data_IF_185109273769
#
_entry.id   IF_185109273769
#
_cell.length_a   1.000
_cell.length_b   1.000
_cell.length_c   1.000
_cell.angle_alpha   90.00
_cell.angle_beta   90.00
_cell.angle_gamma   90.00
#
_symmetry.space_group_name_H-M   'P 1'
#
loop_
_entity.id
_entity.type
_entity.pdbx_description
1 polymer ?
#
# COMPACT_ATOMS: atom_id res chain seq x y z
N UNK A 1 33.02 6.70 -12.55
CA UNK A 1 31.93 7.85 -12.09
C UNK A 1 31.28 7.43 -10.64
N UNK A 2 30.76 6.06 -10.85
CA UNK A 2 30.59 5.98 -9.34
C UNK A 2 30.89 5.86 -7.99
N UNK A 3 32.36 5.23 -8.21
CA UNK A 3 33.26 5.45 -7.31
C UNK A 3 33.72 6.93 -6.44
N UNK A 4 33.13 7.70 -7.09
CA UNK A 4 33.33 9.41 -7.30
C UNK A 4 32.22 9.89 -6.25
N UNK A 5 30.92 9.66 -6.69
CA UNK A 5 30.15 10.03 -6.19
C UNK A 5 29.68 9.14 -4.77
N UNK A 6 29.73 7.81 -4.88
CA UNK A 6 30.10 7.77 -3.26
C UNK A 6 30.54 8.08 -2.26
N UNK A 7 32.27 8.51 -2.46
CA UNK A 7 32.64 9.29 -1.59
C UNK A 7 31.94 10.78 -1.34
N UNK A 8 31.25 11.12 -2.13
CA UNK A 8 30.89 12.76 -1.87
C UNK A 8 29.56 12.38 -1.67
N UNK A 9 28.80 11.51 -1.43
CA UNK A 9 27.31 11.39 -1.56
C UNK A 9 27.13 11.04 0.27
N UNK A 10 26.70 12.11 0.62
CA UNK A 10 25.85 12.32 1.91
C UNK A 10 24.63 11.54 2.70
N UNK A 11 23.99 11.29 1.11
CA UNK A 11 22.83 11.01 1.51
C UNK A 11 22.54 9.66 1.80
N UNK A 12 22.65 8.72 3.07
CA UNK A 12 21.99 8.31 3.80
C UNK A 12 20.69 7.25 4.10
N UNK A 13 19.73 8.11 3.42
CA UNK A 13 18.26 7.27 3.31
C UNK A 13 17.31 8.76 2.44
N UNK A 14 15.97 8.16 1.89
CA UNK A 14 15.51 8.67 0.85
C UNK A 14 15.00 9.73 1.58
N UNK A 15 14.78 11.00 0.41
CA UNK A 15 15.06 12.21 0.96
C UNK A 15 13.77 13.03 0.80
N UNK A 16 13.07 12.60 2.02
CA UNK A 16 11.72 13.06 2.55
C UNK A 16 11.50 12.65 4.36
N UNK A 17 10.65 13.48 4.74
CA UNK A 17 9.89 13.06 5.79
C UNK A 17 9.75 11.89 6.17
N UNK A 18 10.29 10.67 7.55
CA UNK A 18 10.08 9.85 7.70
C UNK A 18 8.72 9.96 9.06
N UNK A 19 7.71 9.34 8.42
CA UNK A 19 6.35 9.36 8.56
C UNK A 19 6.17 8.21 9.47
N UNK A 20 6.99 7.40 9.32
CA UNK A 20 6.81 5.40 10.36
C UNK A 20 7.90 5.26 10.63
N UNK A 21 8.32 4.28 11.63
CA UNK A 21 9.30 4.00 12.16
C UNK A 21 8.63 2.99 13.54
N UNK A 22 9.13 1.81 13.05
CA UNK A 22 8.96 0.42 13.62
C UNK A 22 10.15 -0.70 13.62
N UNK A 23 10.84 -1.07 14.75
CA UNK A 23 11.51 -2.14 14.68
C UNK A 23 13.03 -1.50 13.79
N UNK A 24 12.92 -2.42 12.65
CA UNK A 24 14.07 -1.51 11.30
C UNK A 24 13.63 -1.37 10.27
N UNK A 25 12.38 -1.14 9.95
CA UNK A 25 11.37 -0.46 9.02
C UNK A 25 11.19 0.97 8.80
N UNK A 26 11.09 1.79 8.15
CA UNK A 26 10.86 3.00 7.65
C UNK A 26 10.05 3.27 6.72
N UNK A 27 9.29 4.68 7.21
CA UNK A 27 8.54 4.64 5.32
C UNK A 27 9.36 5.95 5.26
N UNK A 28 9.35 6.55 4.50
CA UNK A 28 9.72 8.10 3.78
C UNK A 28 8.43 8.61 2.55
N UNK A 29 7.60 9.60 2.98
CA UNK A 29 6.77 10.35 2.37
C UNK A 29 7.85 11.61 1.24
N UNK A 30 8.01 11.42 0.24
CA UNK A 30 8.23 12.27 -0.57
C UNK A 30 8.12 13.21 -1.75
N UNK A 31 7.55 14.15 -1.62
CA UNK A 31 6.89 14.97 -3.15
C UNK A 31 7.39 14.97 -3.93
N UNK A 32 7.32 14.26 -5.71
CA UNK A 32 7.67 14.78 -6.40
C UNK A 32 7.89 15.87 -7.22
N UNK A 33 7.35 16.90 -6.86
CA UNK A 33 7.66 18.29 -6.76
C UNK A 33 8.72 18.62 -6.49
N UNK A 34 9.18 18.45 -5.23
CA UNK A 34 10.30 19.03 -4.52
C UNK A 34 11.40 18.31 -4.67
N UNK A 35 11.32 16.67 -4.91
CA UNK A 35 12.51 15.79 -5.13
C UNK A 35 12.67 15.38 -6.77
N UNK A 36 12.94 16.33 -7.38
CA UNK A 36 12.12 15.86 -8.75
C UNK A 36 13.47 14.97 -9.57
N UNK A 37 14.61 15.01 -9.31
CA UNK A 37 15.83 14.24 -9.68
C UNK A 37 15.80 12.71 -8.88
N UNK A 38 15.11 12.56 -7.57
CA UNK A 38 15.14 11.51 -7.14
C UNK A 38 13.93 10.46 -7.18
N UNK A 39 12.96 11.11 -7.59
CA UNK A 39 11.53 10.33 -7.96
C UNK A 39 12.02 9.82 -9.14
N UNK A 40 12.82 10.54 -10.47
CA UNK A 40 12.73 10.49 -11.60
C UNK A 40 13.60 9.25 -11.76
N UNK A 41 14.65 8.90 -10.98
CA UNK A 41 15.49 8.41 -10.37
C UNK A 41 14.81 6.75 -10.16
N UNK A 42 14.11 7.12 -9.19
CA UNK A 42 13.21 5.75 -8.06
C UNK A 42 12.10 5.08 -10.12
N UNK A 43 11.24 6.20 -10.41
CA UNK A 43 10.68 5.76 -11.74
C UNK A 43 11.32 5.10 -12.83
N UNK A 44 12.83 5.89 -13.17
CA UNK A 44 13.37 4.90 -13.78
C UNK A 44 13.88 3.57 -13.27
N UNK A 45 13.81 3.74 -12.59
CA UNK A 45 14.25 2.12 -11.76
C UNK A 45 13.60 1.31 -11.58
N UNK A 46 12.21 1.71 -11.45
CA UNK A 46 10.94 1.03 -11.22
C UNK A 46 10.28 0.86 -12.64
N UNK A 47 10.56 1.18 -14.00
CA UNK A 47 9.74 1.02 -15.14
C UNK A 47 10.46 -0.15 -15.69
N UNK A 48 12.12 -0.69 -15.27
CA UNK A 48 12.72 -1.97 -15.43
C UNK A 48 11.87 -3.31 -15.13
N UNK A 49 11.04 -2.80 -14.20
CA UNK A 49 10.43 -3.91 -13.17
C UNK A 49 8.73 -4.07 -13.43
N UNK A 50 8.21 -3.00 -14.12
CA UNK A 50 6.97 -2.23 -14.45
C UNK A 50 7.05 -2.52 -15.73
N UNK A 51 5.88 -2.93 -16.30
CA UNK A 51 5.72 -2.90 -18.06
C UNK A 51 4.54 -2.22 -18.28
N UNK A 52 3.65 -1.55 -17.85
CA UNK A 52 2.48 -0.38 -17.72
C UNK A 52 2.93 0.48 -16.92
N UNK A 53 4.10 0.95 -16.55
CA UNK A 53 4.61 2.38 -16.06
C UNK A 53 4.55 3.20 -16.88
N UNK A 54 3.86 4.10 -17.38
CA UNK A 54 3.81 5.07 -18.47
C UNK A 54 4.11 6.48 -17.75
N UNK A 55 3.64 6.64 -17.15
CA UNK A 55 4.43 8.05 -16.19
C UNK A 55 5.45 7.82 -15.66
N UNK A 56 6.86 8.29 -16.23
CA UNK A 56 8.36 8.34 -15.77
C UNK A 56 8.71 9.56 -15.30
N UNK A 57 8.60 10.52 -16.45
CA UNK A 57 9.31 11.72 -16.21
C UNK A 57 8.59 12.70 -15.77
N UNK A 58 7.42 12.52 -16.07
CA UNK A 58 6.26 13.67 -14.95
C UNK A 58 6.28 12.97 -13.89
N UNK A 59 6.92 13.54 -13.05
CA UNK A 59 6.76 13.08 -11.06
C UNK A 59 6.25 13.78 -10.32
N UNK A 60 5.93 14.91 -10.92
CA UNK A 60 5.54 16.42 -9.93
C UNK A 60 3.65 16.01 -9.69
N UNK A 61 3.14 14.94 -10.06
CA UNK A 61 2.02 15.09 -9.63
C UNK A 61 1.68 13.48 -8.82
N UNK A 62 2.57 13.34 -8.05
CA UNK A 62 2.85 11.75 -7.48
C UNK A 62 3.70 12.07 -5.88
N UNK A 63 2.75 11.58 -4.94
CA UNK A 63 3.79 11.62 -3.69
C UNK A 63 4.19 9.94 -3.90
N UNK A 64 5.22 10.15 -3.55
CA UNK A 64 6.14 8.37 -3.14
C UNK A 64 6.37 8.15 -1.89
N UNK A 65 6.04 7.03 -1.52
CA UNK A 65 6.15 6.40 0.01
C UNK A 65 7.34 5.23 -0.16
N UNK A 66 8.53 5.67 0.44
CA UNK A 66 9.26 4.68 0.25
C UNK A 66 9.64 4.10 1.68
N UNK A 67 9.59 2.30 1.34
CA UNK A 67 9.69 1.89 2.59
C UNK A 67 11.53 1.42 2.36
N UNK A 68 11.72 1.49 3.71
CA UNK A 68 13.62 1.03 3.79
C UNK A 68 13.50 -0.01 5.13
N UNK A 69 14.98 -0.40 4.70
CA UNK A 69 15.32 -1.41 5.90
C UNK A 69 16.26 0.05 6.30
N UNK A 70 16.63 0.24 8.28
CA UNK A 70 17.55 0.73 9.01
C UNK A 70 18.78 -0.13 9.26
N UNK A 71 20.07 0.07 8.96
CA UNK A 71 21.30 -0.50 9.40
C UNK A 71 22.31 0.47 10.37
N UNK A 72 23.28 0.43 10.50
CA UNK A 72 23.99 0.91 11.17
C UNK A 72 25.00 1.94 9.59
N UNK A 73 24.94 1.24 8.34
CA UNK A 73 25.31 2.61 7.65
C UNK A 73 24.27 3.31 6.81
N UNK A 74 23.13 3.49 7.14
CA UNK A 74 21.36 3.93 6.86
C UNK A 74 20.27 3.48 6.42
N UNK A 75 19.57 3.89 5.55
CA UNK A 75 18.40 3.50 4.92
C UNK A 75 18.35 2.54 3.96
N UNK A 76 17.90 1.85 3.47
CA UNK A 76 18.69 0.45 2.24
C UNK A 76 17.00 0.45 2.00
N UNK A 77 16.61 1.02 0.57
CA UNK A 77 15.55 0.96 -0.06
C UNK A 77 14.76 -0.64 0.02
N UNK A 78 13.63 -0.80 0.23
CA UNK A 78 12.99 -1.77 0.06
C UNK A 78 11.87 -1.92 -1.44
N UNK A 79 10.89 -0.72 -1.10
CA UNK A 79 10.16 -0.75 -2.06
C UNK A 79 9.50 0.93 -2.16
N UNK A 80 8.69 0.64 -2.95
CA UNK A 80 7.65 2.01 -2.91
C UNK A 80 6.31 1.94 -3.44
N UNK A 81 5.36 2.78 -3.20
CA UNK A 81 4.32 2.70 -3.92
C UNK A 81 4.09 4.76 -4.47
N UNK A 82 3.61 4.84 -5.56
CA UNK A 82 3.24 6.09 -5.44
C UNK A 82 1.48 6.25 -5.50
N UNK A 83 1.34 7.69 -5.00
CA UNK A 83 0.33 8.25 -5.09
C UNK A 83 -0.31 9.41 -5.53
N UNK A 84 -1.18 9.90 -6.64
CA UNK A 84 -1.40 10.83 -7.10
C UNK A 84 -1.87 11.83 -6.07
N UNK A 85 -1.12 12.98 -6.07
CA UNK A 85 -2.23 14.20 -5.28
C UNK A 85 -3.42 14.63 -5.20
N UNK A 86 -4.18 14.20 -6.31
CA UNK A 86 -5.57 13.91 -6.83
C UNK A 86 -5.34 13.09 -7.68
N UNK A 87 -6.82 11.76 -7.19
CA UNK A 87 -6.74 11.13 -8.62
C UNK A 87 -8.50 10.89 -8.79
N UNK A 88 -9.02 11.42 -9.74
CA UNK A 88 -10.26 11.34 -10.25
C UNK A 88 -10.73 10.20 -9.57
N UNK A 89 -10.22 8.75 -9.71
CA UNK A 89 -10.92 7.44 -9.01
C UNK A 89 -10.73 7.29 -8.19
N UNK A 90 -10.38 8.27 -6.96
CA UNK A 90 -9.66 7.96 -5.86
C UNK A 90 -8.50 6.98 -5.70
N UNK A 91 -8.10 6.56 -6.58
CA UNK A 91 -6.64 5.63 -6.44
C UNK A 91 -5.74 5.92 -5.26
N UNK A 92 -5.89 5.18 -4.40
CA UNK A 92 -4.75 5.49 -3.23
C UNK A 92 -3.46 4.53 -3.52
N UNK A 93 -2.96 3.63 -4.50
CA UNK A 93 -1.87 3.34 -5.28
C UNK A 93 -2.03 3.70 -6.86
N UNK A 94 -1.21 4.53 -7.16
CA UNK A 94 -1.09 4.36 -9.00
C UNK A 94 0.19 3.36 -9.52
N UNK A 95 1.59 3.37 -8.47
CA UNK A 95 2.37 2.31 -9.15
C UNK A 95 2.99 1.83 -7.51
N UNK A 96 3.19 0.20 -7.53
CA UNK A 96 3.70 -0.34 -6.11
C UNK A 96 4.80 -1.09 -6.86
N UNK A 97 5.78 -1.07 -6.28
CA UNK A 97 6.87 -1.79 -6.26
C UNK A 97 8.04 -2.59 -5.22
N UNK A 98 7.86 -3.88 -4.82
CA UNK A 98 9.14 -4.47 -3.90
C UNK A 98 10.07 -4.77 -5.09
N UNK A 99 11.46 -4.00 -4.42
CA UNK A 99 12.78 -4.38 -5.62
C UNK A 99 12.58 -5.77 -5.66
N UNK A 100 13.50 -6.62 -6.80
CA UNK A 100 13.64 -7.69 -7.16
C UNK A 100 14.49 -8.71 -5.69
N UNK A 101 15.48 -8.01 -5.47
CA UNK A 101 16.38 -8.54 -4.01
C UNK A 101 15.65 -8.77 -2.56
N UNK A 102 14.37 -8.09 -2.41
CA UNK A 102 13.16 -8.44 -1.54
C UNK A 102 12.32 -8.77 -1.87
N UNK A 103 11.85 -9.27 -2.79
CA UNK A 103 10.86 -10.06 -3.66
C UNK A 103 10.68 -11.21 -2.21
N UNK A 104 9.21 -11.72 -1.98
CA UNK A 104 8.83 -13.18 -1.36
C UNK A 104 9.47 -12.92 -0.22
N UNK A 105 9.70 -11.89 0.61
CA UNK A 105 9.95 -11.28 2.24
C UNK A 105 8.56 -11.27 2.76
N UNK A 106 7.78 -10.73 2.43
CA UNK A 106 6.58 -10.14 2.90
C UNK A 106 6.04 -8.92 2.92
N UNK A 107 7.40 -7.96 2.19
CA UNK A 107 7.51 -6.46 2.04
C UNK A 107 5.93 -6.14 1.52
N UNK A 108 6.08 -6.69 0.37
CA UNK A 108 4.74 -5.86 -0.50
C UNK A 108 3.31 -6.52 0.01
N UNK A 109 3.33 -6.88 0.82
CA UNK A 109 2.39 -6.83 1.92
C UNK A 109 2.19 -5.38 2.85
N UNK A 110 3.20 -5.14 3.17
CA UNK A 110 3.61 -3.89 4.25
C UNK A 110 3.07 -2.93 3.49
N UNK A 111 3.55 -2.90 2.20
CA UNK A 111 3.36 -1.69 0.96
C UNK A 111 1.71 -1.29 0.72
N UNK A 112 1.02 -2.60 0.59
CA UNK A 112 -0.26 -2.73 0.55
C UNK A 112 -1.10 -2.24 1.83
N UNK A 113 -0.47 -3.09 2.91
CA UNK A 113 -1.07 -2.60 4.33
C UNK A 113 -1.03 -0.79 4.81
N UNK A 114 0.15 -0.41 4.21
CA UNK A 114 0.83 1.25 5.14
C UNK A 114 0.14 2.37 3.89
N UNK A 115 -0.50 1.25 2.35
CA UNK A 115 -1.35 1.90 1.65
C UNK A 115 -2.72 2.31 2.00
N UNK A 116 -3.10 1.75 2.65
CA UNK A 116 -4.60 1.17 3.73
C UNK A 116 -4.54 2.11 4.79
N UNK A 117 -3.63 2.34 5.64
CA UNK A 117 -3.36 3.16 6.69
C UNK A 117 -3.49 4.55 6.57
N UNK A 118 -3.26 4.94 4.94
CA UNK A 118 -3.19 6.44 4.69
C UNK A 118 -4.33 7.08 4.58
N UNK A 119 -5.18 5.59 3.98
CA UNK A 119 -6.78 5.93 3.51
C UNK A 119 -7.78 6.10 4.69
N UNK A 120 -7.18 5.17 5.79
CA UNK A 120 -7.98 5.11 6.87
C UNK A 120 -7.82 6.96 7.50
N UNK A 121 -6.25 7.33 7.33
CA UNK A 121 -6.00 8.52 8.39
C UNK A 121 -6.79 9.96 7.30
N UNK A 122 -7.14 9.45 6.17
CA UNK A 122 -7.96 10.50 4.83
C UNK A 122 -9.08 10.29 5.19
N UNK A 123 -10.07 9.00 6.19
CA UNK A 123 -11.64 9.00 5.89
C UNK A 123 -11.88 8.78 4.69
N UNK A 124 -10.86 7.99 3.69
CA UNK A 124 -11.27 7.92 2.27
C UNK A 124 -11.61 6.10 2.14
N UNK A 125 -12.18 5.56 0.89
CA UNK A 125 -11.93 4.35 0.50
C UNK A 125 -10.71 4.53 -0.76
N UNK A 126 -10.24 3.52 -0.85
CA UNK A 126 -9.66 3.52 -2.22
C UNK A 126 -8.87 1.94 -2.69
N UNK A 127 -8.33 1.92 -3.30
CA UNK A 127 -8.35 0.71 -4.42
C UNK A 127 -6.75 1.34 -5.58
N UNK A 128 -6.38 0.12 -5.64
CA UNK A 128 -5.24 0.54 -6.81
C UNK A 128 -5.23 0.74 -8.25
N UNK A 129 -4.71 1.43 -8.39
CA UNK A 129 -5.00 1.86 -10.52
C UNK A 129 -4.83 0.86 -10.86
N UNK A 130 -5.48 0.53 -11.87
CA UNK A 130 -6.25 -0.44 -13.00
C UNK A 130 -5.48 0.19 -14.59
N UNK A 131 -4.82 -1.25 -15.02
CA UNK A 131 -4.90 -2.59 -14.62
C UNK A 131 -3.68 -2.81 -13.87
N UNK A 132 -3.60 -3.78 -13.08
CA UNK A 132 -2.78 -4.53 -12.06
C UNK A 132 -2.02 -5.17 -12.60
N UNK A 133 -0.36 -5.43 -12.17
CA UNK A 133 0.28 -6.61 -12.77
C UNK A 133 -0.40 -8.22 -11.96
N UNK A 134 -0.10 -8.93 -12.94
CA UNK A 134 -0.37 -10.53 -12.53
C UNK A 134 -0.10 -10.57 -10.64
N UNK A 135 1.26 -10.57 -10.49
CA UNK A 135 1.38 -10.51 -9.33
C UNK A 135 1.16 -9.58 -8.11
N UNK A 136 0.79 -8.56 -9.05
CA UNK A 136 0.02 -7.04 -7.94
C UNK A 136 -1.48 -7.05 -7.64
N UNK A 137 -2.12 -8.52 -8.44
CA UNK A 137 -3.53 -8.88 -8.05
C UNK A 137 -3.49 -9.81 -7.33
N UNK A 138 -2.61 -10.54 -7.71
CA UNK A 138 -2.39 -12.01 -6.45
C UNK A 138 -1.95 -11.11 -4.51
N UNK A 139 -1.31 -10.72 -4.82
CA UNK A 139 -0.85 -9.34 -3.60
C UNK A 139 -1.92 -8.78 -3.29
N UNK A 140 -3.01 -8.21 -3.78
CA UNK A 140 -4.34 -7.47 -3.19
C UNK A 140 -5.41 -8.32 -2.91
N UNK A 141 -5.42 -9.20 -3.93
CA UNK A 141 -6.75 -10.69 -3.23
C UNK A 141 -6.36 -11.39 -1.93
N UNK A 142 -5.00 -11.52 -1.65
CA UNK A 142 -4.48 -12.06 -0.58
C UNK A 142 -4.72 -11.17 0.49
N UNK A 143 -3.97 -10.01 0.43
CA UNK A 143 -4.48 -8.80 1.45
C UNK A 143 -5.63 -8.70 1.99
N UNK A 144 -6.78 -8.20 0.65
CA UNK A 144 -8.39 -7.81 1.18
C UNK A 144 -8.86 -9.41 1.69
N UNK A 145 -8.40 -10.95 1.40
CA UNK A 145 -8.71 -11.86 2.22
C UNK A 145 -8.74 -11.60 3.49
N UNK A 146 -7.42 -11.73 3.31
CA UNK A 146 -6.76 -11.88 5.01
C UNK A 146 -7.61 -10.69 5.70
N UNK A 147 -7.77 -8.86 5.94
CA UNK A 147 -8.18 -7.91 6.20
C UNK A 147 -9.66 -8.49 6.69
N UNK A 148 -10.29 -8.73 5.50
CA UNK A 148 -11.93 -8.64 5.82
C UNK A 148 -12.30 -10.01 6.66
N UNK A 149 -11.28 -10.97 6.40
CA UNK A 149 -11.79 -12.18 7.03
C UNK A 149 -11.47 -12.01 9.02
N UNK A 150 -10.69 -11.57 8.90
CA UNK A 150 -9.93 -11.36 10.41
C UNK A 150 -11.10 -10.04 10.92
N UNK A 151 -11.32 -9.26 9.95
CA UNK A 151 -12.11 -8.33 10.56
C UNK A 151 -13.52 -9.36 11.18
N UNK A 152 -14.07 -9.80 10.22
CA UNK A 152 -15.36 -10.83 10.63
C UNK A 152 -15.00 -11.85 11.55
N UNK A 153 -13.73 -12.40 12.17
CA UNK A 153 -13.75 -12.96 13.10
C UNK A 153 -13.85 -12.37 14.70
N UNK A 154 -13.49 -10.94 14.53
CA UNK A 154 -13.30 -10.15 15.88
C UNK A 154 -14.16 -9.30 15.97
N UNK A 155 -15.45 -9.61 15.09
CA UNK A 155 -16.86 -8.63 15.20
C UNK A 155 -17.90 -9.65 15.49
N UNK A 156 -18.30 -9.48 16.44
CA UNK A 156 -19.59 -10.31 16.65
C UNK A 156 -21.05 -10.31 16.43
N UNK A 157 -21.16 -9.08 16.00
CA UNK A 157 -22.13 -8.08 14.98
C UNK A 157 -22.32 -8.32 13.79
N UNK A 158 -23.28 -9.04 12.89
CA UNK A 158 -23.32 -9.26 11.59
C UNK A 158 -23.01 -7.61 10.72
N UNK A 159 -21.60 -8.02 9.88
CA UNK A 159 -21.19 -6.46 9.39
C UNK A 159 -22.04 -6.45 7.98
N UNK A 160 -22.68 -5.93 8.03
CA UNK A 160 -22.77 -4.89 6.16
C UNK A 160 -21.59 -4.88 5.10
N UNK A 161 -21.44 -5.06 3.97
CA UNK A 161 -20.40 -4.33 3.05
C UNK A 161 -20.20 -2.57 3.43
N UNK A 162 -20.80 -1.83 3.58
CA UNK A 162 -20.70 -0.51 3.98
C UNK A 162 -19.62 -0.15 5.63
N UNK A 163 -20.25 -1.30 6.35
CA UNK A 163 -19.47 -1.31 7.73
C UNK A 163 -17.79 -1.19 7.40
N UNK A 164 -18.03 -2.78 7.04
CA UNK A 164 -16.08 -3.40 5.92
C UNK A 164 -15.92 -2.49 5.49
N UNK A 165 -16.54 -1.59 4.46
CA UNK A 165 -16.15 -0.82 4.13
C UNK A 165 -15.06 0.57 4.65
N UNK A 166 -16.00 1.36 5.83
CA UNK A 166 -15.64 1.76 6.60
C UNK A 166 -14.35 1.62 7.53
N UNK A 167 -14.59 0.54 8.16
CA UNK A 167 -13.70 0.07 8.79
C UNK A 167 -11.99 -0.26 8.19
N UNK A 168 -12.13 -0.79 6.88
CA UNK A 168 -11.04 -0.79 6.21
C UNK A 168 -10.48 -0.30 5.14
N UNK A 169 -11.21 0.64 4.90
CA UNK A 169 -10.59 1.68 3.75
C UNK A 169 -10.52 1.07 2.27
N UNK A 170 -11.32 -0.59 2.27
CA UNK A 170 -11.15 -0.79 1.03
C UNK A 170 -13.00 -0.68 0.32
N UNK A 171 -12.98 -0.77 -1.13
CA UNK A 171 -14.23 -0.60 -1.77
C UNK A 171 -14.77 -0.73 -1.78
N UNK A 172 -16.18 -1.15 -1.82
CA UNK A 172 -17.33 -1.61 -1.77
C UNK A 172 -17.21 -2.49 -2.96
N UNK A 173 -16.37 -2.20 -4.03
CA UNK A 173 -15.96 -2.92 -5.04
C UNK A 173 -15.49 -4.17 -4.69
N UNK A 174 -14.27 -3.72 -4.29
CA UNK A 174 -13.52 -5.06 -3.90
C UNK A 174 -13.60 -6.05 -2.91
N UNK A 175 -14.62 -5.10 -1.62
CA UNK A 175 -15.34 -6.11 -0.37
C UNK A 175 -16.11 -7.12 -1.22
N UNK A 176 -17.01 -6.50 -1.73
CA UNK A 176 -18.02 -8.01 -3.05
C UNK A 176 -17.42 -8.82 -3.44
N UNK A 177 -16.41 -8.31 -4.50
CA UNK A 177 -15.12 -9.18 -5.16
C UNK A 177 -14.83 -10.50 -4.28
N UNK A 178 -14.10 -9.28 -3.20
CA UNK A 178 -13.40 -10.74 -2.51
C UNK A 178 -14.20 -11.46 -1.60
N UNK A 179 -15.53 -11.61 -0.93
CA UNK A 179 -16.22 -12.20 -0.32
C UNK A 179 -16.88 -13.26 -1.37
N UNK A 180 -17.61 -12.73 -2.44
CA UNK A 180 -18.18 -13.67 -3.84
C UNK A 180 -16.80 -15.11 -3.93
N UNK A 181 -15.71 -14.65 -4.35
CA UNK A 181 -14.45 -15.22 -4.57
C UNK A 181 -14.09 -16.47 -3.59
N UNK A 182 -14.26 -15.74 -2.35
CA UNK A 182 -14.63 -16.68 -0.88
C UNK A 182 -15.98 -17.43 -0.66
N UNK A 183 -16.64 -17.11 -1.41
CA UNK A 183 -18.33 -18.07 -1.38
C UNK A 183 -18.69 -17.41 0.40
N UNK A 184 -18.42 -16.54 0.95
CA UNK A 184 -19.03 -15.70 1.88
C UNK A 184 -20.29 -15.83 2.16
N UNK A 185 -21.17 -15.04 0.90
CA UNK A 185 -22.65 -14.62 1.00
C UNK A 185 -23.10 -15.80 1.17
N UNK A 186 -24.07 -15.84 2.13
CA UNK A 186 -25.38 -17.04 2.46
C UNK A 186 -26.63 -16.06 2.37
N UNK A 187 -28.04 -16.77 1.58
CA UNK A 187 -29.06 -16.68 1.89
C UNK A 187 -29.63 -17.12 3.11
N UNK A 188 -30.18 -16.04 4.19
CA UNK A 188 -30.95 -16.41 5.32
C UNK A 188 -31.63 -15.25 5.35
N UNK A 189 -33.49 -15.83 5.66
CA UNK A 189 -34.68 -15.34 5.93
C UNK A 189 -35.07 -13.95 4.64
N UNK A 190 -34.10 -14.32 3.93
CA UNK A 190 -34.86 -13.47 2.20
C UNK A 190 -33.74 -12.46 1.93
N UNK A 191 -33.07 -12.69 3.10
CA UNK A 191 -31.34 -11.49 2.69
C UNK A 191 -29.97 -12.18 2.43
N UNK A 192 -29.46 -11.24 1.99
CA UNK A 192 -27.87 -12.32 2.16
C UNK A 192 -27.13 -11.71 3.07
N UNK A 193 -26.44 -12.77 3.87
CA UNK A 193 -25.63 -12.38 4.98
C UNK A 193 -24.50 -12.53 4.68
N UNK A 194 -23.15 -12.04 5.33
CA UNK A 194 -21.60 -12.32 5.49
C UNK A 194 -21.61 -13.41 6.49
N UNK A 195 -21.12 -15.01 5.88
CA UNK A 195 -21.02 -15.72 6.91
C UNK A 195 -19.14 -16.33 6.35
N UNK A 196 -18.77 -16.82 7.59
CA UNK A 196 -17.48 -17.44 7.93
C UNK A 196 -18.03 -19.00 7.81
N UNK A 197 -17.37 -19.65 6.90
CA UNK A 197 -17.12 -20.84 6.69
C UNK A 197 -15.78 -21.95 7.23
N UNK A 198 -16.11 -22.62 8.13
CA UNK A 198 -15.13 -23.67 8.90
C UNK A 198 -13.89 -23.60 7.89
N UNK A 199 -13.83 -23.99 6.71
CA UNK A 199 -12.58 -23.96 5.24
C UNK A 199 -12.21 -22.36 5.35
N UNK A 200 -12.67 -21.23 5.42
CA UNK A 200 -11.96 -20.61 5.62
C UNK A 200 -11.51 -20.24 7.44
N UNK A 201 -12.32 -20.47 7.99
CA UNK A 201 -11.57 -20.14 9.20
C UNK A 201 -10.04 -20.90 9.31
N UNK A 202 -10.08 -22.36 9.29
CA UNK A 202 -8.81 -23.16 9.12
C UNK A 202 -7.76 -22.43 8.29
N UNK A 203 -8.24 -21.73 7.26
CA UNK A 203 -7.15 -21.31 6.36
C UNK A 203 -6.46 -20.33 6.59
N UNK A 204 -7.05 -19.64 7.36
CA UNK A 204 -6.94 -17.86 8.20
C UNK A 204 -6.13 -18.43 9.11
N UNK A 205 -6.10 -19.09 10.05
CA UNK A 205 -5.66 -19.29 11.27
C UNK A 205 -4.06 -20.21 10.90
N UNK A 206 -4.27 -20.74 9.52
CA UNK A 206 -2.86 -21.11 9.28
C UNK A 206 -2.13 -20.49 8.86
N UNK A 207 -2.66 -19.72 8.19
CA UNK A 207 -1.66 -18.09 7.23
C UNK A 207 -1.90 -16.84 8.95
N UNK A 208 -2.20 -16.93 9.85
CA UNK A 208 -1.96 -16.51 11.17
C UNK A 208 -1.12 -16.88 11.80
N UNK A 209 -0.81 -18.49 11.90
CA UNK A 209 0.46 -19.37 12.66
C UNK A 209 1.52 -18.42 12.19
N UNK A 210 1.68 -17.86 10.87
CA UNK A 210 2.93 -17.49 10.22
C UNK A 210 3.38 -15.97 10.58
N UNK A 211 4.30 -16.40 11.98
CA UNK A 211 4.68 -14.87 12.60
C UNK A 211 5.10 -13.89 11.16
N UNK A 212 4.12 -13.04 10.74
CA UNK A 212 4.58 -11.95 10.29
C UNK A 212 4.94 -10.60 10.46
N UNK A 213 5.58 -10.44 9.62
CA UNK A 213 5.09 -8.42 10.06
C UNK A 213 3.98 -7.67 9.87
N UNK A 214 3.58 -6.80 10.38
CA UNK A 214 2.42 -5.76 10.30
C UNK A 214 2.59 -4.64 10.48
N UNK A 215 2.25 -3.51 9.50
CA UNK A 215 1.60 -2.17 10.10
C UNK A 215 1.31 -2.14 11.05
N UNK A 216 1.85 -0.86 11.80
CA UNK A 216 1.41 -0.88 13.60
C UNK A 216 0.83 0.95 13.46
N UNK A 217 -0.59 1.34 13.08
CA UNK A 217 -0.94 2.51 13.25
C UNK A 217 -0.79 3.37 13.83
N UNK A 218 -0.38 3.17 15.13
CA UNK A 218 0.40 3.72 15.96
C UNK A 218 1.90 4.93 16.06
N UNK A 219 2.14 3.99 15.65
CA UNK A 219 3.64 4.35 14.52
C UNK A 219 3.84 5.56 13.59
N UNK A 220 2.00 5.47 13.12
CA UNK A 220 2.40 6.35 11.66
C UNK A 220 2.41 7.58 12.62
N UNK A 221 2.94 8.97 12.08
CA UNK A 221 3.02 10.18 12.95
C UNK A 221 2.94 10.69 10.98
N UNK A 222 1.55 11.04 11.17
CA UNK A 222 1.40 11.49 9.92
C UNK A 222 0.09 12.00 9.81
N UNK A 223 -0.49 12.97 9.12
CA UNK A 223 -1.71 14.01 8.85
C UNK A 223 -1.41 13.90 7.32
N UNK A 224 -3.03 14.06 6.47
CA UNK A 224 -3.01 14.33 5.16
C UNK A 224 -2.68 15.44 4.84
N UNK A 225 -1.28 15.48 3.13
CA UNK A 225 -1.20 16.83 3.22
C UNK A 225 -2.32 17.55 2.24
N UNK A 226 -2.06 18.60 2.99
CA UNK A 226 -3.03 19.74 1.50
C UNK A 226 -2.55 20.01 0.78
N UNK A 227 -2.58 20.37 -0.42
CA UNK A 227 -2.06 20.95 -1.64
C UNK A 227 -3.09 22.28 -2.13
N UNK A 228 -2.20 23.01 -2.57
CA UNK A 228 -2.60 24.16 -2.62
C UNK A 228 -2.95 24.23 -4.17
N UNK A 229 -3.31 24.94 -5.14
CA UNK A 229 -3.57 25.19 -6.61
C UNK A 229 -2.13 24.58 -7.72
N UNK A 230 -1.57 25.70 -6.87
CA UNK A 230 -0.01 25.87 -7.60
C UNK A 230 0.18 24.37 -7.29
N UNK A 231 0.67 23.43 -6.58
CA UNK A 231 1.33 22.30 -6.13
C UNK A 231 0.89 21.22 -7.48
N UNK A 232 -0.55 21.69 -7.69
CA UNK A 232 -1.61 20.59 -8.61
C UNK A 232 -1.62 20.93 -10.22
N UNK A 233 -0.64 22.00 -10.61
CA UNK A 233 -0.83 22.46 -12.01
C UNK A 233 0.42 21.47 -12.39
N UNK A 234 -0.06 20.99 -13.55
CA UNK A 234 0.70 20.11 -14.77
C UNK A 234 1.21 21.08 -15.44
N UNK A 235 2.88 21.44 -15.86
CA UNK A 235 3.38 22.02 -16.44
C UNK A 235 4.18 21.38 -17.54
#
# INVERSE_FOLDING_TARGET
MLSRHRQRCNLLHPPGNEIYRHEDISFFEIDGKRQLTWCRNLSLLSKCFLDHKTLYYDVTPFMYYVMSKRDSAGCHIIGYFSKEKESADNYNVACILTLPQHQRHGYGKLLIEFSYELSKKEGKLGSPEKPLSDLGLLGYRAYWAEVIVELLINTSDELSIDDIAQKTSITHADIMNTCTTLQLFKHYKGQHIICLSDAVLERHEKTRNKRRRQIYPEHLIWKPPVFTRDQLRFY
#
